data_IF_092499534600
#
_entry.id   IF_092499534600
#
_cell.length_a   1.000
_cell.length_b   1.000
_cell.length_c   1.000
_cell.angle_alpha   90.00
_cell.angle_beta   90.00
_cell.angle_gamma   90.00
#
_symmetry.space_group_name_H-M   'P 1'
#
loop_
_entity.id
_entity.type
_entity.pdbx_description
1 polymer ?
#
# COMPACT_ATOMS: atom_id res chain seq x y z
N UNK A 1 -44.64 18.20 0.00
CA UNK A 1 -43.27 18.12 -0.95
C UNK A 1 -42.53 16.77 -0.53
N UNK A 2 -42.45 15.58 0.19
CA UNK A 2 -41.27 15.43 0.52
C UNK A 2 -39.98 15.06 0.23
N UNK A 3 -38.77 15.69 0.20
CA UNK A 3 -37.81 15.42 -0.55
C UNK A 3 -37.35 13.90 0.38
N UNK A 4 -37.03 12.48 -0.04
CA UNK A 4 -36.53 11.67 0.51
C UNK A 4 -34.93 11.65 0.22
N UNK A 5 -34.18 11.25 1.06
CA UNK A 5 -33.05 10.73 1.04
C UNK A 5 -32.26 9.63 1.85
N UNK A 6 -31.85 8.45 1.50
CA UNK A 6 -31.32 7.42 2.13
C UNK A 6 -29.98 7.48 2.12
N UNK A 7 -29.41 7.72 3.50
CA UNK A 7 -28.61 7.66 3.40
C UNK A 7 -27.12 6.76 3.30
N UNK A 8 -27.68 5.49 4.05
CA UNK A 8 -27.29 4.42 3.86
C UNK A 8 -27.34 3.82 2.65
N UNK A 9 -27.49 4.27 1.67
CA UNK A 9 -27.56 3.84 0.14
C UNK A 9 -26.38 4.51 -0.87
N UNK A 10 -25.82 5.65 -0.07
CA UNK A 10 -24.81 6.06 -0.88
C UNK A 10 -23.48 5.70 0.00
N UNK A 11 -22.93 4.81 -1.54
CA UNK A 11 -22.00 4.05 -1.81
C UNK A 11 -20.37 4.97 -1.54
N UNK A 12 -20.94 5.96 -2.51
CA UNK A 12 -19.71 6.96 -2.38
C UNK A 12 -20.34 8.12 -2.58
N UNK A 13 -19.25 9.66 -2.17
CA UNK A 13 -19.82 10.74 -1.73
C UNK A 13 -19.51 11.68 -3.41
N UNK A 14 -19.27 11.09 -4.19
CA UNK A 14 -19.44 11.91 -5.33
C UNK A 14 -20.81 12.43 -5.62
N UNK A 15 -20.91 13.64 -6.58
CA UNK A 15 -22.12 14.42 -7.06
C UNK A 15 -23.01 13.70 -7.56
N UNK A 16 -22.54 12.36 -8.95
CA UNK A 16 -23.21 11.81 -9.66
C UNK A 16 -23.92 10.52 -8.98
N UNK A 17 -23.05 9.68 -7.73
CA UNK A 17 -23.71 8.90 -7.32
C UNK A 17 -25.03 9.25 -6.14
N UNK A 18 -24.63 10.47 -5.04
CA UNK A 18 -25.38 11.08 -4.55
C UNK A 18 -27.14 11.56 -4.78
N UNK A 19 -26.96 11.73 -6.50
CA UNK A 19 -28.52 12.28 -7.58
C UNK A 19 -29.09 11.24 -7.39
N UNK A 20 -28.90 10.01 -7.26
CA UNK A 20 -29.56 8.67 -7.62
C UNK A 20 -30.31 8.65 -6.30
N UNK A 21 -29.62 8.97 -5.10
CA UNK A 21 -30.14 8.65 -3.52
C UNK A 21 -31.11 9.84 -3.48
N UNK A 22 -31.99 11.04 -3.96
CA UNK A 22 -32.58 11.61 -3.72
C UNK A 22 -33.37 11.84 -4.58
N UNK A 23 -34.98 11.56 -4.09
CA UNK A 23 -36.20 11.65 -4.82
C UNK A 23 -37.46 12.73 -4.44
N UNK A 24 -38.32 13.09 -5.36
CA UNK A 24 -39.51 13.36 -4.97
C UNK A 24 -40.46 12.74 -6.13
N UNK A 25 -41.19 12.07 -5.35
CA UNK A 25 -42.14 11.58 -5.93
C UNK A 25 -41.42 10.22 -7.24
N UNK A 26 -40.42 9.56 -6.51
CA UNK A 26 -39.92 8.91 -7.15
C UNK A 26 -38.86 8.88 -8.21
N UNK A 27 -39.21 10.32 -8.45
CA UNK A 27 -37.96 10.86 -9.77
C UNK A 27 -36.59 11.62 -8.85
N UNK A 28 -35.17 11.30 -9.59
CA UNK A 28 -34.41 11.60 -9.19
C UNK A 28 -34.04 13.44 -9.18
N UNK A 29 -33.62 13.87 -8.56
CA UNK A 29 -33.32 15.31 -8.49
C UNK A 29 -32.12 15.90 -8.81
N UNK A 30 -31.88 17.14 -9.40
CA UNK A 30 -30.91 17.83 -9.56
C UNK A 30 -30.67 18.48 -8.37
N UNK A 31 -29.40 18.43 -7.82
CA UNK A 31 -28.78 18.57 -6.31
C UNK A 31 -28.15 20.21 -6.76
N UNK A 32 -28.57 21.39 -5.91
CA UNK A 32 -27.91 22.28 -5.90
C UNK A 32 -26.19 22.15 -5.37
N UNK A 33 -25.57 23.15 -5.31
CA UNK A 33 -24.15 23.06 -4.34
C UNK A 33 -24.27 23.08 -2.73
N UNK A 34 -24.88 24.01 -2.45
CA UNK A 34 -25.62 24.32 -1.05
C UNK A 34 -26.62 22.80 -0.68
N UNK A 35 -26.84 22.43 -1.71
CA UNK A 35 -27.45 21.25 -0.95
C UNK A 35 -26.79 20.41 -1.25
N UNK A 36 -25.97 19.81 -1.76
CA UNK A 36 -25.21 18.70 -2.23
C UNK A 36 -24.05 18.69 -0.59
N UNK A 37 -23.75 20.05 -0.15
CA UNK A 37 -22.56 20.54 0.59
C UNK A 37 -23.37 19.80 2.48
N UNK A 38 -24.66 19.96 2.47
CA UNK A 38 -25.80 19.77 3.58
C UNK A 38 -25.78 18.11 3.44
N UNK A 39 -25.99 17.49 2.55
CA UNK A 39 -25.91 15.99 2.53
C UNK A 39 -24.39 15.47 3.17
N UNK A 40 -23.02 15.92 2.11
CA UNK A 40 -22.20 15.81 2.31
C UNK A 40 -22.10 16.06 4.13
N UNK A 41 -22.61 16.53 4.87
CA UNK A 41 -22.47 17.18 6.44
C UNK A 41 -23.21 15.95 6.97
N UNK A 42 -24.39 15.84 6.64
CA UNK A 42 -25.40 14.96 7.29
C UNK A 42 -24.73 13.75 7.25
N UNK A 43 -24.15 12.93 6.08
CA UNK A 43 -23.44 11.74 5.80
C UNK A 43 -22.17 11.60 6.74
N UNK A 44 -21.61 13.06 6.77
CA UNK A 44 -20.48 12.90 7.33
C UNK A 44 -20.69 12.49 9.00
N UNK A 45 -21.94 13.08 9.66
CA UNK A 45 -22.65 12.81 11.30
C UNK A 45 -22.54 11.47 11.48
N UNK A 46 -23.62 10.67 9.96
CA UNK A 46 -23.95 9.35 10.00
C UNK A 46 -22.87 8.28 10.34
N UNK A 47 -22.15 8.60 9.43
CA UNK A 47 -21.06 7.94 9.02
C UNK A 47 -20.19 7.69 11.31
N UNK A 48 -19.99 9.13 11.53
CA UNK A 48 -19.13 8.89 13.02
C UNK A 48 -20.41 8.70 14.09
N UNK A 49 -21.57 8.35 14.02
CA UNK A 49 -22.59 7.83 14.63
C UNK A 49 -22.51 6.53 14.88
N UNK A 50 -22.11 5.95 13.27
CA UNK A 50 -22.39 4.42 13.38
C UNK A 50 -20.90 4.05 13.73
N UNK A 51 -19.59 4.59 13.41
CA UNK A 51 -18.53 4.20 14.31
C UNK A 51 -18.88 4.20 15.65
N UNK A 52 -19.10 5.07 16.53
CA UNK A 52 -19.19 5.67 17.59
C UNK A 52 -20.06 4.56 18.46
N UNK A 53 -21.43 4.34 17.66
CA UNK A 53 -21.70 3.36 18.23
C UNK A 53 -21.52 1.78 18.39
N UNK A 54 -20.71 1.05 17.08
CA UNK A 54 -20.05 -0.07 16.74
C UNK A 54 -18.63 -0.09 17.09
N UNK A 55 -18.08 0.57 17.56
CA UNK A 55 -16.61 0.70 18.20
C UNK A 55 -16.28 0.25 19.92
N UNK A 56 -15.95 -0.41 20.20
CA UNK A 56 -15.87 -0.60 22.20
C UNK A 56 -14.81 -0.14 22.39
N UNK A 57 -14.33 -0.11 23.66
CA UNK A 57 -13.25 0.89 24.41
C UNK A 57 -11.70 0.03 24.13
N UNK A 58 -12.04 -1.59 23.48
CA UNK A 58 -11.09 -2.69 22.83
C UNK A 58 -9.75 -2.08 22.18
N UNK A 59 -8.57 -2.49 22.48
CA UNK A 59 -7.63 -2.10 21.65
C UNK A 59 -7.68 -1.90 20.07
N UNK A 60 -8.62 -2.81 19.18
CA UNK A 60 -8.58 -2.93 17.72
C UNK A 60 -9.49 -1.61 17.20
N UNK A 61 -10.51 -1.67 18.08
CA UNK A 61 -11.53 -0.55 17.93
C UNK A 61 -10.34 0.45 17.89
N UNK A 62 -10.00 0.84 18.90
CA UNK A 62 -8.90 1.88 19.14
C UNK A 62 -7.65 1.87 17.92
N UNK A 63 -7.72 1.01 17.54
CA UNK A 63 -6.49 1.41 16.87
C UNK A 63 -7.18 1.58 15.04
N UNK A 64 -8.46 0.96 14.64
CA UNK A 64 -9.31 1.49 13.72
C UNK A 64 -9.57 2.86 13.67
N UNK A 65 -9.83 3.19 14.82
CA UNK A 65 -10.19 4.80 15.03
C UNK A 65 -8.56 5.47 14.81
N UNK A 66 -7.18 5.09 14.80
CA UNK A 66 -6.27 5.91 14.74
C UNK A 66 -6.04 5.72 13.41
N UNK A 67 -6.33 4.48 12.57
CA UNK A 67 -6.32 4.39 11.70
C UNK A 67 -6.60 5.40 10.35
N UNK A 68 -7.71 5.80 10.81
CA UNK A 68 -8.73 6.72 10.27
C UNK A 68 -8.33 8.11 10.22
N UNK A 69 -7.63 8.60 11.12
CA UNK A 69 -6.62 9.50 11.95
C UNK A 69 -5.62 9.69 11.18
N UNK A 70 -4.85 8.47 10.91
CA UNK A 70 -3.27 8.65 10.36
C UNK A 70 -3.49 8.73 8.63
N UNK A 71 -4.78 8.16 8.13
CA UNK A 71 -4.87 8.45 6.54
C UNK A 71 -4.99 9.77 6.09
N UNK A 72 -6.18 10.29 7.30
CA UNK A 72 -6.89 11.73 6.88
C UNK A 72 -5.06 12.55 6.82
N UNK A 73 -4.44 12.61 8.29
CA UNK A 73 -3.12 13.08 8.26
C UNK A 73 -2.46 13.01 6.52
N UNK A 74 -2.23 12.04 6.01
CA UNK A 74 -1.48 11.24 5.01
C UNK A 74 -2.73 12.51 3.78
N UNK A 75 -3.58 12.34 3.52
CA UNK A 75 -4.11 12.82 2.46
C UNK A 75 -4.03 14.54 2.17
N UNK A 76 -4.07 15.00 3.98
CA UNK A 76 -3.83 16.26 4.12
C UNK A 76 -2.58 17.04 3.94
N UNK A 77 -1.46 16.15 3.59
CA UNK A 77 -0.25 16.17 4.18
C UNK A 77 -0.16 17.29 2.47
N UNK A 78 0.37 18.48 2.48
CA UNK A 78 0.73 19.47 1.17
C UNK A 78 1.88 18.38 0.78
N UNK A 79 1.64 18.66 -0.78
CA UNK A 79 2.68 17.99 -1.37
C UNK A 79 4.00 18.31 -1.46
N UNK A 80 4.54 19.56 -0.55
CA UNK A 80 5.44 20.23 -0.26
C UNK A 80 6.31 19.38 0.71
N UNK A 81 7.40 18.70 0.08
CA UNK A 81 8.76 18.46 0.54
C UNK A 81 9.70 17.61 0.16
N UNK A 82 9.31 16.71 -0.80
CA UNK A 82 10.16 15.80 -1.19
C UNK A 82 10.86 16.20 -2.97
N UNK A 83 11.78 16.89 -2.72
CA UNK A 83 11.99 17.33 -3.77
C UNK A 83 13.17 16.54 -4.21
N UNK A 84 13.95 15.72 -5.44
CA UNK A 84 14.48 14.91 -5.23
C UNK A 84 14.56 13.47 -4.77
N UNK A 85 13.38 12.62 -4.78
CA UNK A 85 13.19 11.44 -4.93
C UNK A 85 13.51 10.73 -6.13
N UNK A 86 14.97 9.32 -5.75
CA UNK A 86 15.37 9.05 -7.00
C UNK A 86 14.63 7.26 -7.06
N UNK A 87 15.05 7.08 -7.78
CA UNK A 87 14.78 5.35 -8.24
C UNK A 87 15.66 5.22 -7.82
N UNK A 88 15.81 3.71 -7.18
CA UNK A 88 16.67 2.75 -6.60
C UNK A 88 17.08 3.30 -5.16
N UNK A 89 16.78 4.39 -5.23
CA UNK A 89 17.17 4.67 -3.27
C UNK A 89 15.91 4.20 -2.66
N UNK A 90 16.68 4.20 -1.04
CA UNK A 90 15.78 3.20 -0.11
C UNK A 90 15.45 4.86 1.06
N UNK A 91 13.73 4.91 0.88
CA UNK A 91 12.98 5.26 2.22
C UNK A 91 12.30 4.95 2.75
N UNK A 92 11.89 5.16 4.23
CA UNK A 92 11.50 5.02 5.34
C UNK A 92 9.89 5.32 4.58
N UNK A 93 8.78 4.23 4.67
CA UNK A 93 7.67 4.05 3.63
C UNK A 93 6.25 3.70 4.50
N UNK A 94 5.66 4.32 4.65
CA UNK A 94 4.12 4.29 6.03
C UNK A 94 3.25 3.65 4.78
N UNK A 95 3.45 1.95 5.20
CA UNK A 95 2.56 1.11 4.41
C UNK A 95 1.30 1.50 5.44
N UNK A 96 0.79 2.24 6.12
CA UNK A 96 0.10 2.30 6.98
C UNK A 96 -0.55 0.99 7.31
N UNK A 97 -2.07 0.92 8.18
CA UNK A 97 -2.48 -0.52 8.45
C UNK A 97 -3.10 -1.57 7.30
N UNK A 98 -2.61 -2.49 8.09
CA UNK A 98 -2.70 -4.05 7.58
C UNK A 98 -4.01 -5.05 7.63
N UNK A 99 -4.54 -5.76 6.47
CA UNK A 99 -5.38 -6.72 7.03
C UNK A 99 -4.83 -7.63 6.93
N UNK A 100 -4.60 -8.98 7.79
CA UNK A 100 -3.68 -10.29 7.89
C UNK A 100 -2.65 -9.81 7.64
N UNK A 101 -2.08 -10.74 7.29
CA UNK A 101 -0.68 -10.74 6.98
C UNK A 101 0.42 -9.82 6.26
N UNK A 102 -0.11 -9.33 5.93
CA UNK A 102 0.41 -8.12 5.00
C UNK A 102 1.46 -7.16 5.97
N UNK A 103 2.73 -6.84 5.42
CA UNK A 103 3.51 -5.97 5.91
C UNK A 103 3.76 -5.04 6.90
N UNK A 104 3.40 -4.77 8.35
CA UNK A 104 2.51 -3.39 9.15
C UNK A 104 3.84 -2.99 9.12
N UNK A 105 3.73 -1.40 9.17
CA UNK A 105 4.46 -0.64 9.91
C UNK A 105 5.28 0.32 8.84
N UNK A 106 5.90 1.56 9.24
CA UNK A 106 7.14 2.09 8.87
C UNK A 106 8.22 1.18 8.81
N UNK A 107 8.69 1.17 7.85
CA UNK A 107 9.98 0.42 7.14
C UNK A 107 10.33 1.04 5.54
N UNK A 108 11.95 0.33 5.92
CA UNK A 108 12.29 0.22 4.71
C UNK A 108 12.35 0.10 3.34
N UNK A 109 12.10 0.65 2.48
CA UNK A 109 11.73 -0.10 0.90
C UNK A 109 12.58 0.75 -0.25
N UNK A 110 12.68 0.05 -0.96
CA UNK A 110 13.14 0.58 -2.58
C UNK A 110 11.76 1.73 -3.35
N UNK A 111 12.38 2.57 -3.61
CA UNK A 111 11.53 3.37 -4.54
C UNK A 111 11.61 2.65 -6.43
N UNK A 112 11.03 1.71 -6.37
CA UNK A 112 11.46 0.38 -7.45
C UNK A 112 11.48 2.06 -9.13
N UNK A 113 9.97 2.30 -8.87
CA UNK A 113 9.95 2.64 -9.99
C UNK A 113 8.35 4.40 -9.75
N UNK A 114 8.33 5.01 -10.31
CA UNK A 114 7.40 6.35 -10.06
C UNK A 114 6.18 6.02 -11.48
N UNK A 115 5.08 7.03 -10.81
CA UNK A 115 4.65 7.26 -12.15
C UNK A 115 4.98 8.70 -12.77
N UNK A 116 4.42 8.86 -14.20
CA UNK A 116 4.84 10.47 -14.95
C UNK A 116 5.05 11.24 -14.33
N UNK A 117 3.61 11.99 -13.39
CA UNK A 117 3.49 12.63 -12.52
C UNK A 117 3.98 12.60 -11.30
N UNK A 118 4.67 11.45 -10.71
CA UNK A 118 5.86 11.30 -9.61
C UNK A 118 4.71 10.84 -8.22
N UNK A 119 3.47 11.20 -8.29
CA UNK A 119 2.77 11.02 -7.40
C UNK A 119 2.09 9.77 -6.74
N UNK A 120 2.75 8.93 -7.56
CA UNK A 120 2.44 7.25 -7.03
C UNK A 120 4.01 6.53 -7.20
N UNK A 121 4.08 5.80 -6.30
CA UNK A 121 5.70 5.17 -6.82
C UNK A 121 5.61 3.36 -6.21
N UNK A 122 5.91 2.76 -7.31
CA UNK A 122 6.31 1.36 -6.91
C UNK A 122 7.47 0.76 -5.90
N UNK A 123 7.28 0.21 -4.31
CA UNK A 123 7.94 -0.04 -3.73
C UNK A 123 8.23 -1.34 -3.12
N UNK A 124 9.59 -1.75 -3.08
CA UNK A 124 9.78 -3.12 -2.37
C UNK A 124 10.08 -3.05 -1.37
N UNK A 125 9.56 -3.64 -0.39
CA UNK A 125 9.59 -3.41 1.15
C UNK A 125 10.97 -4.05 1.38
N UNK A 126 11.72 -3.52 2.52
CA UNK A 126 12.61 -4.27 2.77
C UNK A 126 12.46 -5.03 4.66
N UNK A 127 13.13 -5.98 4.84
CA UNK A 127 13.18 -6.22 6.39
C UNK A 127 13.97 -5.43 7.09
N UNK A 128 14.16 -5.76 8.11
CA UNK A 128 15.01 -4.92 8.87
C UNK A 128 16.51 -5.20 9.34
N UNK A 129 16.89 -6.61 8.88
CA UNK A 129 17.86 -7.83 8.83
C UNK A 129 17.89 -8.56 7.47
N UNK A 130 18.93 -9.07 6.73
CA UNK A 130 18.68 -10.77 5.96
C UNK A 130 18.14 -11.54 7.12
N UNK A 131 17.70 -12.65 6.12
CA UNK A 131 16.92 -13.76 6.29
C UNK A 131 17.75 -14.50 6.32
N UNK A 132 18.36 -14.76 5.13
CA UNK A 132 19.03 -16.13 4.82
C UNK A 132 18.40 -16.97 4.61
N UNK A 133 17.46 -17.21 4.13
CA UNK A 133 15.96 -18.29 4.14
C UNK A 133 16.06 -18.62 2.31
N UNK A 134 15.70 -19.96 2.15
CA UNK A 134 15.41 -20.87 0.67
C UNK A 134 13.65 -19.82 -0.01
N UNK A 135 13.50 -18.90 0.29
CA UNK A 135 12.46 -18.13 -0.63
C UNK A 135 12.61 -17.74 -1.94
N UNK A 136 12.78 -18.04 -2.68
CA UNK A 136 13.13 -17.60 -4.30
C UNK A 136 12.81 -16.17 -4.30
N UNK A 137 11.63 -15.77 -3.61
CA UNK A 137 11.24 -14.68 -4.26
C UNK A 137 11.80 -13.53 -2.78
N UNK A 138 12.26 -13.82 -1.91
CA UNK A 138 13.18 -12.81 -1.48
C UNK A 138 14.89 -12.61 -1.45
N UNK A 139 15.13 -11.66 -1.73
CA UNK A 139 16.44 -11.38 -2.37
C UNK A 139 17.50 -10.40 -0.86
N UNK A 140 18.22 -11.24 -0.29
CA UNK A 140 19.40 -10.51 0.49
C UNK A 140 20.04 -9.80 -0.57
N UNK A 141 19.87 -7.94 0.09
CA UNK A 141 20.69 -7.31 -0.42
C UNK A 141 22.51 -7.29 -0.20
N UNK A 142 23.01 -7.03 -1.22
CA UNK A 142 24.34 -7.30 -0.97
C UNK A 142 25.40 -6.52 -0.09
N UNK A 143 24.77 -5.57 0.40
CA UNK A 143 25.48 -4.87 1.79
C UNK A 143 24.70 -5.39 2.83
N UNK A 144 25.17 -6.09 3.98
CA UNK A 144 25.20 -6.67 4.86
C UNK A 144 24.10 -5.56 6.15
N UNK A 145 24.76 -4.74 5.94
CA UNK A 145 23.32 -3.61 7.09
C UNK A 145 22.25 -2.91 6.29
N UNK A 146 21.94 -3.72 5.33
CA UNK A 146 20.61 -3.89 4.62
C UNK A 146 19.80 -4.68 4.88
N UNK A 147 18.44 -5.02 4.33
CA UNK A 147 17.55 -5.94 4.85
C UNK A 147 17.03 -6.90 3.95
N UNK A 148 16.54 -8.27 3.52
CA UNK A 148 15.76 -8.37 2.59
C UNK A 148 14.83 -8.15 2.04
N UNK A 149 15.13 -7.92 0.38
CA UNK A 149 13.82 -7.22 -0.17
C UNK A 149 12.72 -8.38 0.09
N UNK A 150 11.01 -8.03 0.20
CA UNK A 150 10.18 -9.19 -0.31
C UNK A 150 9.44 -8.83 -1.06
N UNK A 151 9.86 -9.57 -2.56
CA UNK A 151 9.43 -9.75 -3.61
C UNK A 151 7.46 -9.67 -4.02
N UNK A 152 7.30 -10.70 -3.15
CA UNK A 152 5.60 -10.81 -3.05
C UNK A 152 5.25 -9.72 -2.00
N UNK A 153 5.54 -8.63 -1.48
CA UNK A 153 4.80 -7.79 -1.16
C UNK A 153 5.01 -5.98 -1.74
N UNK A 154 5.55 -6.09 -3.19
CA UNK A 154 5.85 -4.85 -4.15
C UNK A 154 4.27 -4.64 -3.97
N UNK A 155 4.07 -3.17 -3.69
CA UNK A 155 3.26 -2.65 -3.70
C UNK A 155 3.18 -0.91 -4.53
N UNK A 156 1.97 -0.73 -4.96
CA UNK A 156 2.03 0.78 -5.25
C UNK A 156 1.37 1.81 -4.34
N UNK A 157 2.37 3.15 -3.86
CA UNK A 157 1.84 3.84 -2.64
C UNK A 157 1.74 5.32 -3.21
N UNK A 158 1.36 6.37 -2.83
CA UNK A 158 0.93 8.02 -2.40
C UNK A 158 2.07 7.88 -2.54
N UNK A 159 2.74 8.97 -2.86
CA UNK A 159 4.51 9.87 -2.63
C UNK A 159 3.95 10.55 -1.23
N UNK A 160 2.99 10.42 -0.60
CA UNK A 160 2.46 11.45 0.83
C UNK A 160 2.95 10.11 1.71
N UNK A 161 3.19 9.09 1.42
CA UNK A 161 3.74 7.75 2.51
C UNK A 161 5.32 7.90 2.14
N UNK A 162 6.13 8.30 1.74
CA UNK A 162 7.08 8.45 1.12
C UNK A 162 7.47 9.34 3.00
N UNK A 163 8.70 8.95 4.08
CA UNK A 163 8.98 9.66 4.82
C UNK A 163 10.76 10.22 4.39
N UNK A 164 11.05 10.25 5.38
CA UNK A 164 13.09 10.52 5.15
C UNK A 164 13.31 9.17 4.27
N UNK A 165 14.26 9.91 3.66
CA UNK A 165 15.66 8.66 3.05
C UNK A 165 16.39 7.85 4.31
N UNK A 166 16.21 6.56 3.93
CA UNK A 166 17.15 5.64 4.95
C UNK A 166 18.76 5.93 4.67
N UNK A 167 19.43 6.20 5.92
CA UNK A 167 20.94 6.42 5.69
C UNK A 167 21.94 5.62 6.10
N UNK A 168 22.73 5.41 4.86
CA UNK A 168 24.22 4.32 5.60
C UNK A 168 25.17 5.49 5.46
N UNK A 169 26.03 5.03 6.14
CA UNK A 169 27.11 5.73 6.12
C UNK A 169 27.15 7.55 5.95
N UNK A 170 26.03 8.52 6.67
CA UNK A 170 25.81 9.63 6.20
C UNK A 170 25.66 9.61 4.82
N UNK A 171 25.18 8.60 3.74
CA UNK A 171 24.63 9.09 2.32
C UNK A 171 23.09 8.16 2.22
N UNK A 172 22.36 8.64 1.45
CA UNK A 172 21.34 7.84 0.86
C UNK A 172 21.47 6.49 0.71
N UNK A 173 20.89 5.66 1.27
CA UNK A 173 21.20 4.39 1.15
C UNK A 173 20.35 4.05 -0.57
N UNK A 174 21.27 3.26 -1.46
CA UNK A 174 20.64 2.85 -3.03
C UNK A 174 21.38 1.88 -3.03
N UNK A 175 20.18 0.86 -3.75
CA UNK A 175 20.86 -1.13 -4.54
C UNK A 175 21.81 -0.49 -5.43
N UNK A 176 22.68 -0.94 -5.51
CA UNK A 176 23.43 -1.52 -6.57
C UNK A 176 22.85 -1.93 -8.10
N UNK A 177 23.82 -1.66 -9.09
CA UNK A 177 23.37 -2.78 -10.00
C UNK A 177 23.31 -3.84 -10.15
N UNK A 178 23.91 -4.62 -9.37
CA UNK A 178 23.77 -5.90 -9.31
C UNK A 178 22.25 -6.47 -8.38
N UNK A 179 22.38 -5.60 -7.78
CA UNK A 179 21.00 -5.86 -6.78
C UNK A 179 19.88 -5.30 -7.41
N UNK A 180 19.98 -4.78 -8.39
CA UNK A 180 18.71 -4.02 -9.26
C UNK A 180 18.39 -5.11 -10.23
N UNK A 181 19.78 -5.89 -11.23
CA UNK A 181 19.41 -6.79 -12.02
C UNK A 181 19.12 -8.32 -11.33
N UNK A 182 18.99 -8.47 -10.24
CA UNK A 182 19.06 -9.61 -9.31
C UNK A 182 17.03 -9.32 -9.08
N UNK A 183 17.12 -8.37 -8.48
CA UNK A 183 15.53 -8.12 -8.27
C UNK A 183 14.46 -8.01 -9.22
N UNK A 184 15.13 -7.28 -10.37
CA UNK A 184 14.14 -7.57 -11.49
C UNK A 184 13.74 -9.29 -12.05
N UNK A 185 14.90 -9.59 -12.31
CA UNK A 185 15.23 -11.37 -12.66
C UNK A 185 13.93 -11.92 -11.46
N UNK A 186 13.80 -11.46 -10.48
CA UNK A 186 13.00 -12.48 -9.22
C UNK A 186 11.36 -11.84 -9.86
N UNK A 187 11.49 -10.66 -9.88
CA UNK A 187 10.11 -9.64 -10.30
C UNK A 187 9.44 -10.76 -11.54
N UNK A 188 9.98 -10.82 -12.46
CA UNK A 188 10.03 -11.60 -13.61
C UNK A 188 9.21 -12.69 -13.21
N UNK A 189 10.35 -13.53 -12.54
CA UNK A 189 9.78 -14.91 -12.13
C UNK A 189 8.15 -14.95 -11.75
N UNK A 190 8.11 -14.14 -10.44
CA UNK A 190 7.34 -14.30 -9.62
C UNK A 190 5.49 -13.44 -9.87
N UNK A 191 6.44 -12.60 -11.15
CA UNK A 191 4.87 -11.52 -11.52
C UNK A 191 4.33 -12.02 -12.91
N UNK A 192 5.34 -12.54 -13.42
CA UNK A 192 4.84 -12.88 -14.87
C UNK A 192 4.90 -14.24 -15.14
N UNK A 193 5.37 -14.91 -14.30
CA UNK A 193 5.03 -16.42 -14.08
C UNK A 193 5.86 -17.18 -14.95
N UNK A 194 6.96 -16.64 -15.32
CA UNK A 194 7.87 -16.99 -16.44
C UNK A 194 8.50 -18.31 -15.44
N UNK A 195 8.60 -19.51 -16.17
CA UNK A 195 9.69 -20.29 -15.90
C UNK A 195 11.05 -19.81 -16.65
N UNK A 196 12.00 -20.08 -15.60
CA UNK A 196 13.44 -19.40 -15.66
C UNK A 196 13.83 -21.05 -15.69
N UNK A 197 14.21 -21.00 -17.50
CA UNK A 197 14.74 -22.18 -17.81
C UNK A 197 16.29 -21.88 -17.39
N UNK A 198 16.71 -22.79 -16.62
CA UNK A 198 17.74 -22.83 -16.22
C UNK A 198 18.83 -23.48 -16.82
N UNK A 199 19.10 -23.11 -18.26
CA UNK A 199 20.07 -23.46 -18.83
C UNK A 199 21.42 -22.68 -18.13
N UNK A 200 21.73 -24.24 -17.90
CA UNK A 200 23.91 -24.31 -17.28
C UNK A 200 24.02 -23.67 -16.35
N UNK A 201 23.47 -23.80 -15.16
CA UNK A 201 24.88 -24.15 -14.19
C UNK A 201 25.26 -25.68 -13.49
N UNK A 202 26.36 -25.61 -13.38
CA UNK A 202 26.85 -27.43 -13.23
C UNK A 202 26.45 -28.39 -11.67
N UNK A 203 25.62 -29.32 -12.50
CA UNK A 203 25.76 -30.23 -11.18
C UNK A 203 26.20 -30.44 -9.89
N UNK A 204 25.21 -30.30 -8.68
CA UNK A 204 25.46 -30.88 -7.51
C UNK A 204 24.32 -31.34 -6.92
N UNK A 205 23.99 -32.48 -6.61
CA UNK A 205 23.39 -33.23 -5.41
C UNK A 205 21.62 -33.09 -5.46
N UNK A 206 20.67 -34.23 -6.27
CA UNK A 206 19.55 -34.29 -5.93
C UNK A 206 19.07 -34.41 -4.53
N UNK A 207 18.06 -33.14 -3.99
CA UNK A 207 17.51 -33.39 -3.23
C UNK A 207 16.76 -32.37 -2.77
N UNK A 208 15.38 -32.45 -3.66
CA UNK A 208 14.32 -31.65 -3.45
C UNK A 208 13.08 -32.41 -4.11
N UNK A 209 12.79 -33.22 -4.64
CA UNK A 209 11.07 -33.59 -4.64
C UNK A 209 10.45 -34.17 -4.00
N UNK A 210 10.53 -33.28 -2.53
CA UNK A 210 9.62 -33.59 -1.44
C UNK A 210 8.25 -33.03 -0.72
N UNK A 211 8.57 -31.52 -1.29
CA UNK A 211 7.86 -30.26 -0.47
C UNK A 211 6.96 -29.41 -1.83
N UNK A 212 6.34 -30.19 -2.90
CA UNK A 212 5.39 -29.84 -3.73
C UNK A 212 4.11 -29.75 -3.01
N UNK A 213 3.63 -30.42 -1.88
CA UNK A 213 2.27 -31.12 -1.47
C UNK A 213 1.69 -30.32 0.01
N UNK A 214 2.57 -29.28 0.21
CA UNK A 214 2.43 -28.38 1.91
C UNK A 214 1.83 -27.36 1.58
N UNK A 215 1.58 -26.75 0.53
CA UNK A 215 1.11 -25.38 0.24
C UNK A 215 -0.51 -25.06 -0.57
N UNK A 216 -1.23 -26.50 -0.53
CA UNK A 216 -2.94 -26.07 -0.84
C UNK A 216 -3.49 -27.63 -0.23
N UNK A 217 -3.37 -27.38 1.03
CA UNK A 217 -4.85 -27.74 1.67
C UNK A 217 -4.92 -26.70 3.01
#
# INVERSE_FOLDING_TARGET
MNKYIVLDEINDYNRSNIKRCIYIKRKPIKITNKGFDNILLKSKINFLNYVKDNTNNDPDSILYNKWCKDKLKLINKSDNNIVNIKVAAIYWIDLGYNIGSKLRKLRPAILWRSSSNKKMWTVLPLTSKHKDDNYYFHYDLLNEKLGTVRIENLINISSNRIREPYYLNNKIATITKKDNDAILKIIKKYYTFEEINETNVGKKSNISKRNREKVLT
#
